data_IF_034348243686
#
_entry.id   IF_034348243686
#
_cell.length_a   1.000
_cell.length_b   1.000
_cell.length_c   1.000
_cell.angle_alpha   90.00
_cell.angle_beta   90.00
_cell.angle_gamma   90.00
#
_symmetry.space_group_name_H-M   'P 1'
#
loop_
_entity.id
_entity.type
_entity.pdbx_description
1 polymer ?
#
# COMPACT_ATOMS: atom_id res chain seq x y z
N UNK A 1 -12.44 19.01 -76.73
CA UNK A 1 -13.59 20.19 -76.14
C UNK A 1 -13.67 19.42 -74.52
N UNK A 2 -13.95 20.14 -73.70
CA UNK A 2 -14.36 19.57 -72.31
C UNK A 2 -13.63 18.67 -71.46
N UNK A 3 -13.04 19.43 -70.40
CA UNK A 3 -13.55 19.63 -68.60
C UNK A 3 -12.46 18.45 -67.96
N UNK A 4 -11.80 19.11 -67.04
CA UNK A 4 -12.21 19.67 -66.05
C UNK A 4 -10.97 19.34 -65.00
N UNK A 5 -10.58 20.05 -64.13
CA UNK A 5 -9.71 20.00 -62.88
C UNK A 5 -10.58 19.17 -61.50
N UNK A 6 -10.10 18.99 -61.19
CA UNK A 6 -10.74 18.39 -59.45
C UNK A 6 -9.60 17.90 -58.73
N UNK A 7 -8.93 18.78 -57.55
CA UNK A 7 -8.24 18.56 -56.42
C UNK A 7 -9.27 17.39 -54.99
N UNK A 8 -7.98 16.93 -54.20
CA UNK A 8 -8.47 16.26 -53.09
C UNK A 8 -6.79 16.22 -52.33
N UNK A 9 -6.88 16.58 -51.48
CA UNK A 9 -6.36 16.47 -50.21
C UNK A 9 -6.43 15.69 -49.29
N UNK A 10 -5.51 14.58 -48.99
CA UNK A 10 -5.23 13.63 -48.25
C UNK A 10 -4.43 14.64 -47.10
N UNK A 11 -5.36 15.07 -46.06
CA UNK A 11 -4.54 15.67 -44.63
C UNK A 11 -6.15 15.04 -43.68
N UNK A 12 -5.16 13.88 -42.92
CA UNK A 12 -5.57 13.73 -41.41
C UNK A 12 -5.87 12.67 -40.77
N UNK A 13 -5.01 12.06 -39.80
CA UNK A 13 -5.90 11.01 -39.00
C UNK A 13 -4.53 10.95 -37.51
N UNK A 14 -3.14 11.63 -37.70
CA UNK A 14 -2.59 11.22 -36.78
C UNK A 14 -1.98 12.31 -35.35
N UNK A 15 -3.00 13.52 -35.56
CA UNK A 15 -2.30 14.53 -34.67
C UNK A 15 -3.50 14.52 -33.42
N UNK A 16 -4.86 14.56 -33.77
CA UNK A 16 -5.87 14.52 -32.56
C UNK A 16 -5.69 13.01 -31.24
N UNK A 17 -5.15 11.96 -31.61
CA UNK A 17 -5.31 11.14 -30.56
C UNK A 17 -4.09 11.26 -29.74
N UNK A 18 -3.11 12.25 -29.87
CA UNK A 18 -1.81 12.54 -29.22
C UNK A 18 -2.32 13.86 -28.56
N UNK A 19 -3.14 14.54 -29.09
CA UNK A 19 -3.56 15.85 -28.25
C UNK A 19 -4.38 15.66 -27.46
N UNK A 20 -5.29 14.64 -27.26
CA UNK A 20 -5.97 14.27 -26.42
C UNK A 20 -5.62 13.35 -24.84
N UNK A 21 -4.27 12.67 -25.45
CA UNK A 21 -4.00 12.00 -24.67
C UNK A 21 -3.13 12.73 -23.67
N UNK A 22 -2.50 13.48 -24.28
CA UNK A 22 -1.68 14.52 -23.54
C UNK A 22 -2.20 15.69 -22.80
N UNK A 23 -3.70 16.02 -23.35
CA UNK A 23 -4.52 16.88 -21.76
C UNK A 23 -4.98 15.83 -20.78
N UNK A 24 -5.15 14.21 -20.86
CA UNK A 24 -5.88 13.53 -20.39
C UNK A 24 -4.72 13.51 -19.06
N UNK A 25 -3.56 13.27 -19.90
CA UNK A 25 -2.05 13.30 -18.40
C UNK A 25 -2.48 14.14 -17.48
N UNK A 26 -2.38 15.94 -18.41
CA UNK A 26 -2.28 16.77 -17.44
C UNK A 26 -2.77 17.16 -16.68
N UNK A 27 -4.40 16.71 -16.68
CA UNK A 27 -5.42 16.39 -15.72
C UNK A 27 -5.28 15.84 -14.76
N UNK A 28 -4.66 14.17 -15.18
CA UNK A 28 -4.87 13.57 -13.90
C UNK A 28 -3.37 14.13 -13.21
N UNK A 29 -2.66 14.58 -13.73
CA UNK A 29 -1.24 15.19 -12.86
C UNK A 29 -2.35 16.27 -11.52
N UNK A 30 -3.21 17.02 -12.39
CA UNK A 30 -3.20 18.36 -11.44
C UNK A 30 -4.45 17.49 -10.66
N UNK A 31 -5.00 16.08 -10.48
CA UNK A 31 -5.84 15.64 -9.72
C UNK A 31 -4.79 15.15 -8.53
N UNK A 32 -4.06 14.03 -9.16
CA UNK A 32 -2.85 13.78 -8.10
C UNK A 32 -2.40 14.40 -7.43
N UNK A 33 -1.72 15.83 -7.56
CA UNK A 33 -1.34 16.90 -7.05
C UNK A 33 -2.21 17.74 -5.85
N UNK A 34 -3.66 17.91 -6.13
CA UNK A 34 -4.40 18.50 -5.96
C UNK A 34 -5.18 17.37 -4.90
N UNK A 35 -4.88 15.91 -4.55
CA UNK A 35 -5.36 14.91 -3.88
C UNK A 35 -4.16 14.49 -2.68
N UNK A 36 -2.88 15.27 -2.98
CA UNK A 36 -1.96 14.84 -2.49
C UNK A 36 -2.07 16.36 -1.58
N UNK A 37 -2.03 17.26 -1.67
CA UNK A 37 -2.56 18.94 -0.94
C UNK A 37 -3.40 18.72 -0.12
N UNK A 38 -4.90 18.19 -0.72
CA UNK A 38 -6.20 17.56 0.16
C UNK A 38 -5.57 16.90 1.53
N UNK A 39 -4.96 16.37 1.45
CA UNK A 39 -4.57 15.39 2.16
C UNK A 39 -3.69 15.83 3.73
N UNK A 40 -2.54 16.67 2.89
CA UNK A 40 -2.14 17.79 3.77
C UNK A 40 -2.96 18.52 5.17
N UNK A 41 -3.73 19.10 4.05
CA UNK A 41 -4.90 20.16 4.87
C UNK A 41 -5.70 19.05 6.01
N UNK A 42 -5.91 18.61 5.61
CA UNK A 42 -6.87 17.27 6.24
C UNK A 42 -5.96 17.27 7.76
N UNK A 43 -4.69 17.26 7.86
CA UNK A 43 -3.88 16.63 8.49
C UNK A 43 -3.55 17.55 9.74
N UNK A 44 -3.53 18.84 8.65
CA UNK A 44 -3.29 20.24 9.63
C UNK A 44 -4.07 20.51 10.83
N UNK A 45 -5.58 19.68 10.69
CA UNK A 45 -7.00 20.12 11.58
C UNK A 45 -7.15 18.60 12.12
N UNK A 46 -5.64 17.64 12.70
CA UNK A 46 -6.40 16.96 13.04
C UNK A 46 -5.97 16.38 14.39
N UNK A 47 -6.06 15.86 15.39
CA UNK A 47 -5.76 15.88 16.98
C UNK A 47 -4.98 14.32 16.18
N UNK A 48 -5.48 13.59 15.30
CA UNK A 48 -4.70 12.11 15.22
C UNK A 48 -5.18 11.84 13.93
N UNK A 49 -3.85 11.40 12.84
CA UNK A 49 -3.42 10.66 11.85
C UNK A 49 -3.25 9.46 11.77
N UNK A 50 -4.50 8.12 11.49
CA UNK A 50 -4.04 7.16 11.65
C UNK A 50 -3.64 6.53 10.61
N UNK A 51 -2.63 5.92 10.42
CA UNK A 51 -1.88 5.78 9.08
C UNK A 51 -2.08 4.44 8.87
N UNK A 52 -2.36 3.97 7.96
CA UNK A 52 -3.34 2.37 7.83
C UNK A 52 -2.61 1.96 6.92
N UNK A 53 -1.80 0.79 7.17
CA UNK A 53 -0.61 -0.33 6.23
C UNK A 53 -1.22 -1.67 6.07
N UNK A 54 -1.12 -2.71 5.24
CA UNK A 54 -1.21 -3.78 5.33
C UNK A 54 -0.15 -4.52 5.76
N UNK A 55 -0.37 -5.61 7.07
CA UNK A 55 0.99 -6.06 7.53
C UNK A 55 1.63 -7.49 6.39
N UNK A 56 1.54 -7.90 5.73
CA UNK A 56 1.83 -8.28 4.71
C UNK A 56 2.81 -7.26 3.85
N UNK A 57 2.76 -5.90 3.63
CA UNK A 57 3.92 -5.44 2.98
C UNK A 57 3.76 -3.78 3.76
N UNK A 58 3.76 -3.46 4.74
CA UNK A 58 3.66 -2.46 5.63
C UNK A 58 4.60 -1.16 5.07
N UNK A 59 5.81 -1.14 4.70
CA UNK A 59 6.33 -0.31 3.81
C UNK A 59 6.15 0.11 2.53
N UNK A 60 5.07 -0.85 1.79
CA UNK A 60 4.88 -0.01 0.61
C UNK A 60 3.74 0.65 0.86
N UNK A 61 2.96 0.83 1.97
CA UNK A 61 2.24 1.29 2.27
C UNK A 61 2.17 2.87 3.08
N UNK A 62 3.42 2.89 3.68
CA UNK A 62 4.40 4.36 4.61
C UNK A 62 4.94 5.07 3.37
N UNK A 63 4.41 5.95 3.74
CA UNK A 63 5.24 7.48 3.38
C UNK A 63 6.23 8.02 3.78
N UNK A 64 7.29 7.66 4.03
CA UNK A 64 8.43 7.93 5.42
C UNK A 64 8.45 10.03 5.79
N UNK A 65 8.12 10.25 4.34
CA UNK A 65 7.92 12.20 4.46
C UNK A 65 7.11 12.58 5.67
N UNK A 66 6.25 11.50 5.78
CA UNK A 66 4.98 11.89 6.93
C UNK A 66 5.40 11.89 7.87
N UNK A 67 6.16 10.91 8.54
CA UNK A 67 6.50 10.86 10.14
C UNK A 67 7.08 11.87 10.33
N UNK A 68 8.24 12.88 10.14
CA UNK A 68 8.80 13.95 9.84
C UNK A 68 7.65 15.47 10.27
N UNK A 69 6.98 14.73 9.22
CA UNK A 69 5.82 16.15 9.04
C UNK A 69 4.66 16.20 9.95
N UNK A 70 4.24 14.90 10.43
CA UNK A 70 3.15 14.65 11.64
C UNK A 70 3.66 14.64 12.72
N UNK A 71 4.85 14.01 12.76
CA UNK A 71 5.22 13.93 14.57
C UNK A 71 4.29 13.16 15.38
N UNK A 72 3.75 13.59 16.58
CA UNK A 72 3.14 12.94 17.53
C UNK A 72 1.83 12.59 17.20
N UNK A 73 1.23 13.49 15.91
CA UNK A 73 -0.10 13.50 15.40
C UNK A 73 -0.44 11.90 14.62
N UNK A 74 1.22 11.96 14.80
CA UNK A 74 0.97 10.40 13.16
C UNK A 74 0.85 8.76 14.37
N UNK A 75 -0.19 8.26 13.83
CA UNK A 75 -0.65 6.73 14.52
C UNK A 75 0.10 5.97 12.92
N UNK A 76 0.58 4.55 13.43
CA UNK A 76 0.43 3.73 12.46
C UNK A 76 0.03 2.38 12.40
N UNK A 77 -0.88 2.51 11.70
CA UNK A 77 -1.84 1.31 12.18
C UNK A 77 -1.85 -0.22 11.43
N UNK A 78 -1.08 -1.31 11.42
CA UNK A 78 -0.72 -2.49 11.00
C UNK A 78 -1.86 -3.33 11.19
N UNK A 79 -2.78 -3.11 9.41
CA UNK A 79 -3.97 -3.96 9.75
C UNK A 79 -3.38 -5.15 8.85
N UNK A 80 -4.75 -5.55 9.03
CA UNK A 80 -4.85 -7.44 8.44
C UNK A 80 -4.26 -8.62 8.82
N UNK A 81 -3.26 -8.12 10.16
CA UNK A 81 -2.29 -9.39 11.08
C UNK A 81 -2.63 -10.75 11.05
N UNK A 82 -4.09 -10.87 10.32
CA UNK A 82 -4.33 -12.41 10.27
C UNK A 82 -3.77 -12.83 8.54
N UNK A 83 -3.27 -12.03 8.13
CA UNK A 83 -2.65 -12.56 6.29
C UNK A 83 -1.22 -12.73 6.59
N UNK A 84 -0.37 -12.46 7.61
CA UNK A 84 0.67 -12.61 7.82
C UNK A 84 1.11 -13.02 9.29
N UNK A 85 2.45 -14.01 8.93
CA UNK A 85 3.03 -14.63 10.48
C UNK A 85 2.93 -13.73 11.52
N UNK A 86 2.99 -13.92 12.68
CA UNK A 86 2.50 -13.07 14.12
C UNK A 86 4.65 -12.98 13.98
N UNK A 87 5.52 -13.41 13.82
CA UNK A 87 6.53 -12.99 13.94
C UNK A 87 7.13 -12.21 13.10
N UNK A 88 6.51 -12.05 12.35
CA UNK A 88 6.72 -10.85 11.02
C UNK A 88 6.04 -9.43 11.29
N UNK A 89 4.39 -9.98 12.19
CA UNK A 89 4.04 -8.48 12.72
C UNK A 89 4.37 -7.90 13.52
N UNK A 90 4.88 -8.85 15.00
CA UNK A 90 5.67 -8.11 16.01
C UNK A 90 7.15 -7.27 15.33
N UNK A 91 7.50 -8.16 14.87
CA UNK A 91 8.98 -7.31 14.05
C UNK A 91 8.59 -6.03 13.58
N UNK A 92 7.80 -5.78 12.75
CA UNK A 92 7.01 -4.42 11.91
C UNK A 92 6.54 -3.62 12.97
N UNK A 93 5.90 -4.29 13.86
CA UNK A 93 5.18 -3.43 15.07
C UNK A 93 6.34 -2.65 15.63
N UNK A 94 7.55 -3.84 16.17
CA UNK A 94 8.73 -3.19 16.74
C UNK A 94 9.40 -1.88 16.07
N UNK A 95 9.63 -1.91 14.71
CA UNK A 95 10.14 -1.35 13.59
C UNK A 95 9.30 0.13 13.60
N UNK A 96 8.28 0.28 13.29
CA UNK A 96 7.52 1.28 13.54
C UNK A 96 6.81 1.80 14.46
N UNK A 97 6.83 1.41 15.59
CA UNK A 97 7.27 2.16 17.49
C UNK A 97 8.72 2.97 17.64
N UNK A 98 9.32 2.71 16.64
CA UNK A 98 10.39 3.34 16.75
C UNK A 98 10.50 4.67 16.46
N UNK A 99 9.67 4.85 15.37
CA UNK A 99 9.24 5.77 14.39
C UNK A 99 7.86 6.52 14.77
N UNK A 100 7.01 6.11 15.45
CA UNK A 100 5.89 6.54 16.07
C UNK A 100 4.83 5.73 16.96
N UNK A 101 3.54 6.10 17.65
CA UNK A 101 3.03 5.08 18.42
C UNK A 101 2.25 3.81 17.62
N UNK A 102 2.49 2.74 17.55
CA UNK A 102 2.15 1.84 16.40
C UNK A 102 0.49 0.78 16.83
N UNK A 103 -0.42 0.55 16.42
CA UNK A 103 -1.02 -0.47 16.29
C UNK A 103 -0.82 -1.15 15.61
N UNK A 104 -1.40 -2.90 15.89
CA UNK A 104 -1.23 -4.35 15.13
C UNK A 104 -2.54 -4.88 15.45
N UNK A 105 -3.58 -4.83 14.71
CA UNK A 105 -4.79 -5.02 14.35
C UNK A 105 -5.21 -6.10 13.33
N UNK A 106 -6.35 -6.70 13.54
CA UNK A 106 -7.41 -7.31 12.28
C UNK A 106 -8.55 -6.97 12.75
N UNK A 107 -8.42 -5.51 11.83
CA UNK A 107 -10.00 -4.71 11.92
C UNK A 107 -11.39 -5.72 11.53
N UNK A 108 -11.10 -6.59 10.73
CA UNK A 108 -12.22 -7.12 10.67
C UNK A 108 -12.84 -7.90 12.25
N UNK A 109 -12.09 -8.27 13.14
CA UNK A 109 -11.77 -9.13 14.73
C UNK A 109 -12.50 -7.63 15.28
N UNK A 110 -10.97 -7.06 15.44
CA UNK A 110 -11.38 -6.35 16.74
C UNK A 110 -10.49 -5.15 16.54
N UNK A 111 -10.51 -3.70 16.79
CA UNK A 111 -9.78 -2.47 17.08
C UNK A 111 -9.33 -2.24 18.24
N UNK A 112 -10.02 -2.80 19.07
CA UNK A 112 -9.61 -2.52 20.75
C UNK A 112 -8.35 -1.52 20.86
N UNK A 113 -6.79 -2.09 20.73
CA UNK A 113 -6.19 -1.24 20.88
C UNK A 113 -6.13 0.16 20.53
N UNK A 114 -6.58 0.60 19.18
CA UNK A 114 -6.89 1.68 18.93
C UNK A 114 -7.95 2.65 19.76
N UNK A 115 -9.38 1.89 20.08
CA UNK A 115 -9.97 2.67 21.17
C UNK A 115 -9.80 2.66 22.40
N UNK A 116 -8.82 1.92 23.54
CA UNK A 116 -8.07 2.09 24.77
C UNK A 116 -7.75 3.62 24.53
N UNK A 117 -6.54 3.54 23.54
CA UNK A 117 -5.86 4.64 23.26
C UNK A 117 -6.74 5.70 23.25
N UNK A 118 -7.77 6.46 22.08
CA UNK A 118 -8.03 7.20 21.91
C UNK A 118 -9.10 7.87 22.65
N UNK A 119 -9.67 6.54 23.85
CA UNK A 119 -10.79 6.72 25.01
C UNK A 119 -9.67 7.69 25.86
N UNK A 120 -8.76 7.28 26.49
CA UNK A 120 -7.72 7.81 26.79
C UNK A 120 -7.21 9.38 27.00
N UNK A 121 -7.45 9.53 24.97
CA UNK A 121 -6.95 11.02 24.51
C UNK A 121 -8.17 11.69 25.08
N UNK A 122 -9.58 11.26 24.81
CA UNK A 122 -10.68 11.68 24.79
C UNK A 122 -10.83 12.10 26.52
N UNK A 123 -10.40 11.64 27.20
CA UNK A 123 -10.34 11.99 29.00
C UNK A 123 -10.10 13.27 28.67
N UNK A 124 -8.79 13.65 28.06
CA UNK A 124 -8.28 14.45 28.19
C UNK A 124 -8.86 16.01 27.21
N UNK A 125 -9.33 16.13 25.88
CA UNK A 125 -10.10 17.14 25.14
C UNK A 125 -11.29 15.79 24.34
N UNK A 126 -12.60 17.14 25.29
CA UNK A 126 -14.10 16.88 24.86
C UNK A 126 -14.39 16.29 23.84
N UNK A 127 -13.64 16.79 22.21
CA UNK A 127 -13.85 16.35 20.42
C UNK A 127 -12.51 15.62 20.24
N UNK A 128 -12.12 14.83 19.43
CA UNK A 128 -11.19 14.44 19.12
C UNK A 128 -11.22 14.42 17.13
N UNK A 129 -10.38 15.01 16.90
CA UNK A 129 -10.63 15.58 15.44
C UNK A 129 -9.52 13.86 14.55
N UNK A 130 -9.63 12.82 13.84
CA UNK A 130 -9.00 11.66 13.57
C UNK A 130 -9.36 11.74 12.17
N UNK A 131 -8.13 11.44 11.11
CA UNK A 131 -8.21 11.18 9.85
C UNK A 131 -7.59 10.35 9.71
N UNK A 132 -8.08 9.13 8.57
CA UNK A 132 -7.57 7.76 8.23
C UNK A 132 -7.21 7.72 6.93
N UNK A 133 -5.51 7.71 6.83
CA UNK A 133 -5.10 7.57 5.56
C UNK A 133 -4.51 6.39 5.46
N UNK A 134 -4.03 6.22 4.05
CA UNK A 134 -3.23 4.86 3.36
C UNK A 134 -3.60 4.94 2.22
N UNK A 135 -3.19 3.77 1.02
CA UNK A 135 -2.93 3.38 0.19
C UNK A 135 -4.53 2.50 0.02
N UNK A 136 -5.19 2.28 -1.10
CA UNK A 136 -6.31 1.52 -1.36
C UNK A 136 -6.18 -0.25 -0.54
N UNK A 137 -7.46 -0.38 -0.40
CA UNK A 137 -7.43 -1.91 0.15
C UNK A 137 -6.40 -1.83 1.42
N UNK A 138 -6.44 -1.02 2.23
CA UNK A 138 -5.85 -1.47 3.36
C UNK A 138 -6.70 -1.47 4.58
N UNK A 139 -8.10 -1.31 4.63
CA UNK A 139 -8.92 -1.68 5.70
C UNK A 139 -9.40 -0.43 5.90
N UNK A 140 -8.89 1.09 5.57
CA UNK A 140 -9.65 2.38 6.19
C UNK A 140 -10.93 2.01 6.45
N UNK A 141 -11.80 1.89 6.05
CA UNK A 141 -13.44 1.99 6.25
C UNK A 141 -14.16 1.24 7.13
N UNK A 142 -13.31 0.28 7.48
CA UNK A 142 -13.71 -1.23 8.16
C UNK A 142 -12.89 -0.15 9.62
N UNK A 143 -12.21 0.21 9.56
CA UNK A 143 -11.71 1.15 11.22
C UNK A 143 -12.39 2.04 11.09
N UNK A 144 -12.67 3.01 10.33
CA UNK A 144 -13.31 3.79 10.80
C UNK A 144 -15.18 3.48 11.37
N UNK A 145 -15.74 2.34 10.42
CA UNK A 145 -16.96 1.72 10.63
C UNK A 145 -17.06 1.26 11.95
N UNK A 146 -15.54 0.52 12.93
CA UNK A 146 -16.23 0.38 13.92
C UNK A 146 -15.29 1.27 14.82
N UNK A 147 -14.86 2.10 14.53
CA UNK A 147 -14.60 3.78 15.60
C UNK A 147 -15.94 4.71 15.59
N UNK A 148 -16.80 4.59 14.63
CA UNK A 148 -18.01 4.64 14.83
C UNK A 148 -18.76 3.93 15.74
N UNK A 149 -18.40 3.22 15.82
CA UNK A 149 -19.88 2.29 16.07
C UNK A 149 -19.03 1.78 18.05
N UNK A 150 -17.83 1.98 18.59
CA UNK A 150 -17.34 1.97 19.43
C UNK A 150 -17.28 3.06 20.40
N UNK A 151 -17.02 4.54 19.91
CA UNK A 151 -17.01 5.57 20.74
C UNK A 151 -18.01 6.92 20.23
N UNK A 152 -18.57 6.39 19.36
CA UNK A 152 -19.75 7.54 18.66
C UNK A 152 -18.84 8.59 18.08
N UNK A 153 -17.53 8.55 17.43
CA UNK A 153 -16.64 9.56 16.76
C UNK A 153 -16.73 9.15 15.39
N UNK A 154 -16.31 10.05 14.49
CA UNK A 154 -16.70 10.12 12.81
C UNK A 154 -15.15 10.59 12.61
N UNK A 155 -14.64 9.58 12.57
CA UNK A 155 -13.15 10.22 11.49
C UNK A 155 -13.32 10.43 10.07
N UNK A 156 -12.38 11.62 9.54
CA UNK A 156 -12.35 11.59 8.06
C UNK A 156 -11.49 10.74 7.09
N UNK A 157 -11.83 10.19 6.02
CA UNK A 157 -11.36 9.42 5.26
C UNK A 157 -10.80 10.06 4.27
N UNK A 158 -9.12 10.20 4.00
CA UNK A 158 -8.66 10.74 3.59
C UNK A 158 -9.04 9.87 1.56
N UNK A 159 -8.91 10.13 0.83
CA UNK A 159 -8.95 9.25 -0.41
C UNK A 159 -7.73 8.41 -0.66
N UNK A 160 -7.48 7.56 -1.99
CA UNK A 160 -6.38 6.56 -1.95
C UNK A 160 -5.01 7.38 -2.46
N UNK A 161 -4.23 6.85 -1.82
CA UNK A 161 -3.36 7.48 -2.86
C UNK A 161 -2.86 7.10 -3.75
N UNK A 162 -3.52 7.94 -5.29
CA UNK A 162 -3.13 8.16 -6.32
C UNK A 162 -1.58 8.49 -6.25
N UNK A 163 -1.58 9.93 -5.87
CA UNK A 163 -0.07 10.04 -6.02
C UNK A 163 1.04 9.54 -5.44
N UNK A 164 1.08 8.24 -5.39
CA UNK A 164 1.86 7.37 -4.81
C UNK A 164 2.31 6.27 -5.96
N UNK A 165 3.86 6.12 -6.81
CA UNK A 165 4.32 5.38 -7.57
C UNK A 165 3.42 4.37 -7.32
N UNK A 166 3.02 3.87 -8.60
CA UNK A 166 2.62 2.19 -8.91
C UNK A 166 3.54 1.35 -8.82
N UNK A 167 3.64 0.28 -7.99
CA UNK A 167 5.02 -0.34 -7.80
C UNK A 167 4.03 -2.41 -7.89
N UNK A 168 5.15 -3.30 -7.81
CA UNK A 168 4.96 -4.76 -7.92
C UNK A 168 3.92 -5.03 -6.51
N UNK A 169 4.77 -4.45 -5.37
CA UNK A 169 4.14 -4.59 -4.08
C UNK A 169 2.39 -4.21 -3.75
N UNK A 170 2.28 -2.77 -4.38
CA UNK A 170 0.94 -2.66 -4.46
C UNK A 170 0.01 -3.34 -4.78
N UNK A 171 0.23 -4.38 -6.07
CA UNK A 171 -0.43 -4.81 -6.89
C UNK A 171 -0.84 -5.96 -6.49
N UNK A 172 0.75 -6.89 -5.72
CA UNK A 172 0.53 -7.74 -5.29
C UNK A 172 -0.32 -8.00 -3.38
N UNK A 173 -0.53 -6.47 -3.19
CA UNK A 173 -2.16 -6.56 -1.94
C UNK A 173 -3.28 -6.03 -2.97
N UNK A 174 -3.31 -6.20 -3.71
CA UNK A 174 -4.54 -5.16 -4.62
C UNK A 174 -5.12 -4.36 -4.46
N UNK A 175 -3.98 -3.38 -4.11
CA UNK A 175 -4.11 -1.60 -3.71
C UNK A 175 -3.92 -1.32 -5.12
N UNK A 176 -4.00 -1.28 -5.87
CA UNK A 176 -3.62 -1.13 -7.34
C UNK A 176 -4.36 -2.45 -8.36
N UNK A 177 -4.84 -1.88 -9.43
CA UNK A 177 -5.05 -3.05 -10.31
C UNK A 177 -3.08 -3.26 -11.08
N UNK A 178 -3.56 -4.24 -11.61
CA UNK A 178 -2.41 -5.23 -12.82
C UNK A 178 -2.02 -4.23 -13.82
N UNK A 179 -2.55 -3.78 -14.09
CA UNK A 179 -2.48 -2.72 -15.69
C UNK A 179 -1.89 -1.51 -15.27
N UNK A 180 -1.91 -1.01 -13.73
CA UNK A 180 -1.61 0.49 -13.38
C UNK A 180 0.12 0.07 -13.81
N UNK A 181 0.37 -1.40 -13.91
CA UNK A 181 2.04 -1.34 -13.85
C UNK A 181 2.03 -1.90 -14.99
N UNK A 182 1.24 -1.97 -16.27
CA UNK A 182 1.09 -2.53 -17.37
C UNK A 182 2.59 -2.36 -18.54
N UNK A 183 3.41 -1.00 -18.09
CA UNK A 183 4.18 -0.76 -19.38
C UNK A 183 5.79 -1.72 -19.20
N UNK A 184 5.57 -2.02 -18.20
CA UNK A 184 6.51 -3.31 -17.68
C UNK A 184 5.62 -4.69 -17.03
N UNK A 185 5.02 -4.93 -17.32
CA UNK A 185 4.52 -5.80 -15.89
C UNK A 185 5.09 -7.62 -15.52
N UNK A 186 5.94 -7.75 -17.04
CA UNK A 186 6.69 -8.65 -16.75
C UNK A 186 8.06 -8.03 -15.73
N UNK A 187 8.68 -7.37 -16.14
CA UNK A 187 9.65 -6.68 -15.24
C UNK A 187 9.23 -6.61 -13.72
N UNK A 188 7.95 -6.34 -13.78
CA UNK A 188 7.32 -6.08 -12.31
C UNK A 188 7.51 -7.37 -11.29
N UNK A 189 6.79 -8.60 -12.40
CA UNK A 189 6.57 -9.97 -11.38
C UNK A 189 7.97 -10.17 -11.38
N UNK A 190 8.81 -10.27 -12.38
CA UNK A 190 10.46 -10.25 -12.26
C UNK A 190 11.64 -10.40 -11.24
N UNK A 191 10.80 -8.72 -10.68
CA UNK A 191 11.60 -8.11 -9.41
C UNK A 191 10.91 -8.46 -8.61
N UNK A 192 9.85 -8.38 -8.61
CA UNK A 192 9.56 -9.06 -7.09
C UNK A 192 9.73 -10.55 -6.85
N UNK A 193 9.40 -11.42 -7.77
CA UNK A 193 10.44 -12.82 -7.81
C UNK A 193 11.51 -12.68 -6.84
N UNK A 194 12.98 -11.95 -7.74
CA UNK A 194 14.34 -11.55 -7.08
C UNK A 194 14.28 -11.31 -5.87
N UNK A 195 12.99 -10.63 -5.84
CA UNK A 195 13.63 -10.31 -4.35
C UNK A 195 12.87 -11.07 -3.16
N UNK A 196 11.89 -12.19 -3.75
CA UNK A 196 11.70 -13.35 -2.63
C UNK A 196 12.53 -14.55 -2.18
N UNK A 197 12.48 -14.68 -1.15
CA UNK A 197 13.57 -15.95 -1.20
C UNK A 197 13.30 -17.13 -1.72
N UNK A 198 14.31 -17.29 -2.24
CA UNK A 198 14.67 -18.49 -3.36
C UNK A 198 13.77 -19.71 -2.58
N UNK A 199 14.08 -20.29 -1.04
CA UNK A 199 13.50 -21.20 -0.68
C UNK A 199 11.84 -21.03 -0.28
N UNK A 200 11.60 -19.99 0.19
CA UNK A 200 9.97 -19.58 0.24
C UNK A 200 9.51 -19.75 -0.95
N UNK A 201 10.14 -19.15 -2.79
CA UNK A 201 9.59 -19.69 -4.04
C UNK A 201 9.70 -21.53 -3.73
N UNK A 202 11.05 -21.94 -3.76
CA UNK A 202 10.95 -23.35 -4.44
C UNK A 202 9.80 -24.03 -3.20
N UNK A 203 9.59 -23.86 -1.96
CA UNK A 203 8.78 -24.71 -1.37
C UNK A 203 6.89 -24.19 -1.72
N UNK A 204 6.87 -23.14 -2.06
CA UNK A 204 5.63 -22.67 -1.91
C UNK A 204 5.12 -22.79 -4.19
N UNK A 205 5.68 -23.11 -4.89
CA UNK A 205 5.81 -23.37 -6.17
C UNK A 205 6.37 -25.10 -6.28
N UNK A 206 6.65 -25.65 -5.57
CA UNK A 206 7.04 -27.08 -5.52
C UNK A 206 8.13 -27.26 -6.83
N UNK A 207 9.56 -26.28 -6.84
CA UNK A 207 10.51 -26.24 -7.44
C UNK A 207 12.11 -26.92 -6.87
N UNK A 208 12.19 -27.70 -7.68
CA UNK A 208 13.59 -28.41 -6.96
C UNK A 208 14.81 -27.73 -7.33
N UNK A 209 14.88 -26.90 -8.00
CA UNK A 209 15.99 -25.81 -8.47
C UNK A 209 15.13 -24.30 -9.24
N UNK A 210 15.69 -23.32 -8.53
CA UNK A 210 15.47 -22.04 -9.00
C UNK A 210 16.85 -21.29 -9.45
N UNK A 211 16.61 -21.09 -10.74
CA UNK A 211 17.65 -20.44 -11.80
C UNK A 211 17.14 -19.14 -11.81
N UNK A 212 15.98 -18.62 -12.06
CA UNK A 212 15.27 -17.49 -13.08
C UNK A 212 13.94 -17.23 -12.20
N UNK A 213 13.19 -16.02 -12.42
CA UNK A 213 12.58 -15.40 -12.17
C UNK A 213 11.23 -16.20 -13.23
N UNK A 214 11.77 -16.87 -14.46
CA UNK A 214 11.04 -17.13 -15.67
C UNK A 214 10.34 -18.13 -15.68
N UNK A 215 11.06 -19.47 -14.70
CA UNK A 215 10.61 -21.04 -14.47
C UNK A 215 9.45 -20.80 -13.45
N UNK A 216 9.20 -19.32 -12.65
CA UNK A 216 8.05 -19.68 -11.27
C UNK A 216 6.74 -18.88 -12.64
N UNK A 217 7.00 -18.07 -13.25
CA UNK A 217 6.44 -17.35 -14.47
C UNK A 217 5.27 -18.29 -15.40
N UNK A 218 6.33 -19.36 -15.68
CA UNK A 218 5.93 -20.50 -16.63
C UNK A 218 5.23 -21.47 -15.89
N UNK A 219 5.52 -21.87 -14.71
CA UNK A 219 4.66 -22.71 -13.70
C UNK A 219 3.60 -22.25 -13.35
N UNK A 220 3.20 -20.77 -13.21
CA UNK A 220 1.84 -19.96 -13.23
C UNK A 220 1.27 -20.30 -13.94
N UNK A 221 1.51 -19.13 -15.02
CA UNK A 221 0.54 -19.66 -16.54
C UNK A 221 1.67 -19.58 -17.58
N UNK A 222 1.63 -21.21 -18.29
CA UNK A 222 2.45 -21.12 -20.05
C UNK A 222 2.24 -20.00 -20.67
N UNK A 223 1.12 -18.75 -20.58
CA UNK A 223 1.22 -17.73 -21.58
C UNK A 223 2.11 -16.53 -20.75
N UNK A 224 3.19 -16.49 -20.70
CA UNK A 224 4.16 -15.36 -20.30
C UNK A 224 3.48 -14.28 -19.89
N UNK A 225 2.65 -13.59 -21.08
CA UNK A 225 1.76 -12.23 -20.90
C UNK A 225 0.61 -12.49 -20.57
N UNK A 226 0.28 -13.38 -19.25
CA UNK A 226 -0.81 -13.49 -18.43
C UNK A 226 -0.59 -13.98 -17.24
N UNK A 227 0.92 -14.52 -17.05
CA UNK A 227 1.34 -15.04 -15.84
C UNK A 227 1.44 -13.95 -14.83
N UNK A 228 1.94 -12.44 -15.15
CA UNK A 228 2.04 -11.54 -14.22
C UNK A 228 0.60 -11.33 -13.35
N UNK A 229 -0.32 -11.31 -14.38
CA UNK A 229 -1.73 -11.41 -14.20
C UNK A 229 -2.55 -12.27 -12.69
N UNK A 230 -2.38 -13.62 -13.53
CA UNK A 230 -1.90 -14.46 -12.41
C UNK A 230 -1.63 -14.54 -11.13
N UNK A 231 -0.25 -14.02 -11.10
CA UNK A 231 0.80 -14.12 -9.99
C UNK A 231 -0.12 -13.18 -8.69
N UNK A 232 0.09 -11.85 -9.45
CA UNK A 232 -0.48 -10.81 -8.37
C UNK A 232 -2.26 -10.84 -8.17
N UNK A 233 -2.51 -11.53 -9.00
CA UNK A 233 -4.49 -11.65 -8.54
C UNK A 233 -4.54 -12.43 -7.34
N UNK A 234 -3.34 -13.76 -7.40
CA UNK A 234 -3.41 -15.09 -6.99
C UNK A 234 -2.79 -14.45 -5.35
N UNK A 235 -1.38 -13.28 -5.72
CA UNK A 235 -0.95 -13.01 -4.45
C UNK A 235 -2.64 -11.97 -3.20
N UNK A 236 -3.12 -10.90 -4.04
CA UNK A 236 -4.35 -10.33 -3.94
C UNK A 236 -5.39 -10.67 -3.12
N UNK A 237 -5.56 -12.45 -3.97
CA UNK A 237 -6.68 -13.01 -3.06
C UNK A 237 -6.28 -14.20 -2.11
N UNK A 238 -4.88 -13.76 -2.02
CA UNK A 238 -4.80 -15.07 -0.75
C UNK A 238 -4.38 -16.35 -1.13
N UNK A 239 -4.53 -16.88 -2.36
CA UNK A 239 -4.16 -17.91 -2.83
C UNK A 239 -2.53 -18.43 -3.18
N UNK A 240 -1.96 -16.70 -2.67
CA UNK A 240 -0.37 -17.12 -2.43
C UNK A 240 -0.26 -16.05 -1.41
N UNK A 241 0.29 -16.90 0.10
CA UNK A 241 0.57 -16.87 1.13
C UNK A 241 1.54 -15.70 1.05
N UNK A 242 2.09 -14.77 1.23
CA UNK A 242 3.42 -13.57 1.32
C UNK A 242 3.28 -13.14 2.61
N UNK A 243 5.05 -12.71 2.93
CA UNK A 243 4.81 -11.73 3.66
C UNK A 243 6.47 -10.99 3.97
N UNK A 244 6.39 -10.01 4.06
CA UNK A 244 7.95 -8.89 4.01
C UNK A 244 9.08 -8.97 5.27
N UNK A 245 9.70 -9.42 5.18
CA UNK A 245 11.11 -9.22 6.38
C UNK A 245 10.88 -8.23 6.96
N UNK A 246 10.73 -7.82 8.10
CA UNK A 246 10.93 -6.27 8.56
C UNK A 246 12.80 -6.38 8.93
N UNK A 247 12.94 -4.99 8.85
CA UNK A 247 14.31 -4.57 9.33
C UNK A 247 14.96 -4.51 10.56
N UNK A 248 13.33 -5.38 11.57
CA UNK A 248 13.82 -5.54 13.01
C UNK A 248 14.22 -7.31 13.10
N UNK A 249 14.78 -7.83 13.96
CA UNK A 249 15.26 -8.93 14.53
C UNK A 249 14.12 -8.98 15.68
N UNK A 250 13.53 -8.79 16.31
CA UNK A 250 12.58 -8.81 17.45
C UNK A 250 11.55 -9.40 16.95
N UNK A 251 11.14 -10.75 18.29
CA UNK A 251 10.53 -11.73 17.85
C UNK A 251 9.40 -11.71 19.25
N UNK A 252 9.64 -11.05 20.31
CA UNK A 252 8.71 -10.61 21.47
C UNK A 252 8.79 -9.20 21.65
N UNK A 253 7.44 -8.98 22.10
CA UNK A 253 7.43 -7.76 22.25
C UNK A 253 6.73 -7.78 24.02
N UNK A 254 8.03 -6.46 24.81
CA UNK A 254 7.57 -6.30 26.68
C UNK A 254 6.37 -5.35 26.30
N UNK A 255 6.31 -4.72 27.57
CA UNK A 255 5.70 -3.60 27.76
C UNK A 255 4.79 -2.91 26.95
N UNK A 256 3.43 -4.22 26.03
CA UNK A 256 2.66 -3.66 25.75
C UNK A 256 1.31 -3.89 26.24
N UNK A 257 0.09 -2.82 26.02
CA UNK A 257 -0.95 -3.10 26.60
C UNK A 257 -1.89 -4.51 26.46
N UNK A 258 -2.96 -5.07 27.22
CA UNK A 258 -3.73 -6.23 27.31
C UNK A 258 -4.55 -6.17 25.73
N UNK A 259 -4.75 -5.32 25.16
CA UNK A 259 -5.77 -5.55 24.13
C UNK A 259 -4.49 -5.36 22.86
N UNK A 260 -3.61 -4.74 23.26
CA UNK A 260 -2.68 -5.33 21.87
C UNK A 260 -2.11 -6.85 21.75
N UNK A 261 -1.83 -7.33 23.01
CA UNK A 261 -1.29 -8.75 23.20
C UNK A 261 -2.86 -9.75 23.02
N UNK A 262 -3.64 -9.09 23.03
CA UNK A 262 -4.67 -10.00 22.35
C UNK A 262 -4.58 -9.87 21.09
N UNK A 263 -4.66 -9.00 20.25
CA UNK A 263 -4.59 -8.72 19.16
C UNK A 263 -3.83 -9.41 18.49
N UNK A 264 -2.15 -9.68 18.70
CA UNK A 264 -1.56 -10.26 18.30
C UNK A 264 -1.88 -12.13 17.67
N UNK A 265 -2.67 -12.30 18.76
CA UNK A 265 -3.90 -13.78 18.61
C UNK A 265 -4.41 -13.66 17.61
N UNK A 266 -5.00 -13.14 16.74
CA UNK A 266 -5.32 -12.53 15.58
C UNK A 266 -4.54 -12.77 14.47
N UNK A 267 -3.25 -13.00 14.45
CA UNK A 267 -2.04 -13.80 13.86
C UNK A 267 -2.01 -14.74 14.09
N UNK A 268 -1.53 -15.64 13.15
CA UNK A 268 -0.79 -17.35 13.64
C UNK A 268 0.70 -17.25 13.24
N UNK A 269 1.09 -18.34 14.37
CA UNK A 269 2.53 -18.23 14.18
C UNK A 269 2.88 -18.76 12.64
N UNK A 270 4.49 -19.07 12.01
CA UNK A 270 4.70 -19.30 10.81
C UNK A 270 4.01 -20.79 10.95
N UNK A 271 4.11 -21.15 11.84
CA UNK A 271 4.10 -23.10 11.83
C UNK A 271 3.09 -23.52 11.71
N UNK A 272 1.63 -22.60 12.22
CA UNK A 272 0.37 -22.77 12.41
C UNK A 272 -0.54 -22.43 10.65
N UNK A 273 0.35 -21.86 10.09
CA UNK A 273 -0.31 -22.00 8.84
C UNK A 273 -0.17 -23.51 7.96
N UNK A 274 -1.01 -23.51 7.16
CA UNK A 274 -1.45 -24.59 6.12
C UNK A 274 -0.60 -25.14 5.60
N UNK A 275 -0.34 -23.54 4.77
CA UNK A 275 0.26 -23.33 3.43
C UNK A 275 1.63 -22.71 3.34
N UNK A 276 2.93 -22.71 2.78
CA UNK A 276 4.33 -21.94 2.82
C UNK A 276 3.67 -20.63 2.63
N UNK A 277 4.88 -19.47 3.12
CA UNK A 277 4.22 -17.81 2.57
C UNK A 277 5.69 -18.06 1.48
N UNK A 278 5.22 -17.53 0.27
CA UNK A 278 6.54 -16.60 -0.50
C UNK A 278 7.20 -15.40 0.72
N UNK A 279 8.47 -15.47 1.08
CA UNK A 279 9.11 -14.77 2.13
C UNK A 279 9.56 -13.25 0.95
N UNK A 280 9.11 -11.97 1.35
CA UNK A 280 9.56 -10.67 0.04
C UNK A 280 10.91 -10.28 1.32
N UNK A 281 11.55 -10.38 0.76
CA UNK A 281 12.81 -9.76 1.46
C UNK A 281 13.18 -8.66 1.48
N UNK A 282 12.88 -7.67 0.61
CA UNK A 282 13.01 -5.94 0.28
C UNK A 282 12.04 -5.46 -0.79
N UNK A 283 10.75 -5.24 0.62
CA UNK A 283 9.85 -4.43 0.07
C UNK A 283 10.28 -2.73 -0.78
N UNK A 284 9.12 -2.23 -1.19
CA UNK A 284 9.75 -1.15 -2.33
C UNK A 284 9.37 -0.41 -1.52
N UNK A 285 9.96 0.59 -0.97
CA UNK A 285 9.09 1.79 -0.19
C UNK A 285 7.96 2.60 -1.12
N UNK A 286 7.62 3.58 -0.28
CA UNK A 286 6.36 4.76 -1.27
C UNK A 286 7.05 5.79 -1.21
N UNK A 287 7.04 5.72 -2.37
CA UNK A 287 7.62 6.84 -3.38
C UNK A 287 6.21 7.58 -3.83
N UNK A 288 6.35 9.15 -4.11
CA UNK A 288 6.10 10.61 -4.77
C UNK A 288 5.98 9.72 -6.17
N UNK A 289 5.03 10.29 -7.04
CA UNK A 289 5.46 10.49 -8.55
C UNK A 289 6.16 11.31 -8.90
N UNK A 290 6.79 10.70 -9.85
CA UNK A 290 8.18 11.94 -10.04
C UNK A 290 7.77 12.88 -11.08
N UNK A 291 6.47 13.30 -11.84
CA UNK A 291 5.56 14.42 -12.51
C UNK A 291 5.54 15.35 -10.90
N UNK A 292 5.25 14.58 -9.79
CA UNK A 292 4.49 15.45 -8.85
C UNK A 292 6.30 16.19 -7.84
N UNK A 293 7.02 15.75 -8.27
CA UNK A 293 8.22 15.96 -7.57
C UNK A 293 8.38 17.61 -7.76
N UNK A 294 9.30 18.01 -9.46
CA UNK A 294 8.93 20.00 -9.01
C UNK A 294 7.81 20.67 -8.80
N UNK A 295 6.58 20.36 -8.96
CA UNK A 295 5.79 21.28 -8.08
C UNK A 295 5.67 21.58 -6.95
N UNK A 296 6.37 20.33 -6.17
CA UNK A 296 6.64 20.44 -4.13
C UNK A 296 7.55 21.08 -4.27
N UNK A 297 8.45 20.99 -4.84
CA UNK A 297 9.93 21.68 -4.62
C UNK A 297 10.18 23.06 -4.44
N UNK A 298 8.81 23.27 -5.92
CA UNK A 298 8.81 24.93 -5.89
C UNK A 298 8.18 25.14 -5.02
N UNK A 299 6.67 24.91 -4.31
CA UNK A 299 6.14 24.92 -3.05
C UNK A 299 6.95 25.18 -1.97
N UNK A 300 8.19 24.41 -1.82
CA UNK A 300 8.75 24.46 -0.63
C UNK A 300 9.44 25.28 -0.81
N UNK A 301 10.16 25.99 -1.99
CA UNK A 301 10.81 27.28 -1.91
C UNK A 301 10.15 28.23 -1.68
N UNK A 302 8.97 28.39 -2.31
CA UNK A 302 8.09 29.77 -1.83
C UNK A 302 7.79 30.08 -0.50
N UNK A 303 7.87 28.82 0.37
CA UNK A 303 7.78 29.00 2.06
C UNK A 303 8.92 29.52 2.67
N UNK A 304 9.94 29.50 1.98
CA UNK A 304 11.56 29.91 2.66
C UNK A 304 11.56 30.97 2.36
#
# INVERSE_FOLDING_TARGET
MFFDKCSSKKKGKGGDKTDKARRIAETMEKIEFKNYIDNLKNFNTADFVLLVVDARIPLSGHYAPYDGLLGDHLLIVINKIDLAPRESVISWFHFFNTITHTFAICAEKSIDPIIEYLENAKEKKSQLDIVITGINNVGKRTIQSKLKAAMNISPKITKPWDWVRPCSDLAAIGAIPVCAIADNRIAHARDFLSRCSIFSIMEVFGITFYSEPDVVLRIIDQKKTTAPYVLFGRLAEQKYLFYTASPSNVTEVKDISNSQKRSFYYSKTMDQHPSPFICLGSPTPATILPQLVPALEQMAAEKN
#
